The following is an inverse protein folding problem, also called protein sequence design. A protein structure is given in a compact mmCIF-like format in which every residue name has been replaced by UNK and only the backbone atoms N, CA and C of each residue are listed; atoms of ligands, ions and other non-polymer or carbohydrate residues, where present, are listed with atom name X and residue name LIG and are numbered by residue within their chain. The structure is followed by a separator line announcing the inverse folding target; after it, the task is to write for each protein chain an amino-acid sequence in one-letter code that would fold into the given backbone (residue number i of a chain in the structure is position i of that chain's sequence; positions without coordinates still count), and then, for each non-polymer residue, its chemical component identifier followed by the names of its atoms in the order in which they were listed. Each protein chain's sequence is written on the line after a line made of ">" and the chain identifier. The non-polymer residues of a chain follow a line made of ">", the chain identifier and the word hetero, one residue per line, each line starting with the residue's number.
data_IF_556895409219
#
_entry.id   IF_556895409219
#
_cell.length_a   1.000
_cell.length_b   1.000
_cell.length_c   1.000
_cell.angle_alpha   90.00
_cell.angle_beta   90.00
_cell.angle_gamma   90.00
#
_symmetry.space_group_name_H-M   'P 1'
#
loop_
_entity.id
_entity.type
_entity.pdbx_description
1 polymer ?
#
# COMPACT_ATOMS: atom_id res chain seq x y z
N UNK A 1 36.06 18.34 22.27
CA UNK A 1 35.25 18.77 22.10
C UNK A 1 34.33 17.84 20.95
N UNK A 2 33.30 16.59 21.06
CA UNK A 2 32.25 15.74 20.28
C UNK A 2 31.19 16.63 20.50
N UNK A 3 30.98 16.35 19.02
CA UNK A 3 29.82 17.36 18.18
C UNK A 3 28.78 16.50 18.53
N UNK A 4 27.74 17.38 19.30
CA UNK A 4 26.55 17.19 19.89
C UNK A 4 25.53 16.99 18.29
N UNK A 5 25.25 15.53 18.34
CA UNK A 5 24.30 15.19 16.95
C UNK A 5 22.84 16.12 16.92
N UNK A 6 22.91 16.95 15.74
CA UNK A 6 21.98 18.28 15.49
C UNK A 6 21.01 17.12 15.00
N UNK A 7 20.48 17.24 15.87
CA UNK A 7 18.67 16.09 16.16
C UNK A 7 18.09 16.80 15.12
N UNK A 8 17.83 16.65 13.51
CA UNK A 8 16.41 17.85 13.25
C UNK A 8 15.22 17.21 13.41
N UNK A 9 14.24 17.92 14.08
CA UNK A 9 13.45 17.95 13.38
C UNK A 9 11.96 16.81 14.18
N UNK A 10 12.11 16.53 15.28
CA UNK A 10 10.82 16.32 16.44
C UNK A 10 11.28 16.18 17.20
N UNK A 11 11.51 17.06 18.46
CA UNK A 11 12.41 17.10 19.78
C UNK A 11 11.44 16.42 21.07
N UNK A 12 10.42 16.14 20.74
CA UNK A 12 9.26 15.31 21.63
C UNK A 12 8.78 14.11 21.11
N UNK A 13 9.20 12.74 21.45
CA UNK A 13 8.69 11.57 20.87
C UNK A 13 7.28 11.60 21.58
N UNK A 14 6.14 10.88 20.74
CA UNK A 14 5.22 10.44 21.37
C UNK A 14 5.76 9.39 22.41
N UNK A 15 4.25 10.00 23.30
CA UNK A 15 4.33 8.71 24.46
C UNK A 15 3.89 7.37 24.23
N UNK A 16 4.53 6.09 25.05
CA UNK A 16 4.17 5.04 24.70
C UNK A 16 2.89 4.71 25.11
N UNK A 17 1.75 4.67 24.15
CA UNK A 17 0.17 4.03 24.99
C UNK A 17 0.25 2.59 25.43
N UNK A 18 -0.63 2.23 26.48
CA UNK A 18 -0.77 0.96 26.62
C UNK A 18 -1.25 0.42 25.22
N UNK A 19 -0.31 -0.60 25.19
CA UNK A 19 -0.02 -1.54 24.08
C UNK A 19 -1.35 -2.65 23.70
N UNK A 20 -2.46 -2.72 23.02
CA UNK A 20 -3.40 -3.85 23.06
C UNK A 20 -2.93 -4.98 22.45
N UNK A 21 -2.97 -5.85 23.38
CA UNK A 21 -2.44 -7.38 23.21
C UNK A 21 -2.47 -8.03 22.26
N UNK A 22 -3.08 -7.93 20.75
CA UNK A 22 -3.62 -8.14 19.54
C UNK A 22 -1.42 -8.10 18.91
N UNK A 23 -1.29 -6.51 19.56
CA UNK A 23 -0.11 -6.03 18.90
C UNK A 23 1.03 -7.19 19.28
N UNK A 24 1.38 -7.79 20.32
CA UNK A 24 2.00 -8.87 20.68
C UNK A 24 2.45 -10.47 20.23
N UNK A 25 1.14 -10.62 19.36
CA UNK A 25 1.21 -11.55 18.56
C UNK A 25 1.34 -11.53 16.88
N UNK A 26 1.64 -10.35 16.53
CA UNK A 26 1.92 -9.79 15.31
C UNK A 26 3.19 -10.44 14.84
N UNK A 27 3.75 -10.73 13.99
CA UNK A 27 4.94 -10.80 13.33
C UNK A 27 5.33 -9.65 11.98
N UNK A 28 6.74 -9.59 11.51
CA UNK A 28 6.80 -9.25 10.23
C UNK A 28 5.90 -9.88 9.05
N UNK A 29 5.77 -9.50 8.14
CA UNK A 29 4.74 -9.95 7.09
C UNK A 29 5.71 -10.09 5.79
N UNK A 30 5.53 -10.71 4.71
CA UNK A 30 5.90 -11.18 3.85
C UNK A 30 6.64 -10.02 2.94
N UNK A 31 5.98 -8.86 3.11
CA UNK A 31 6.86 -7.60 2.38
C UNK A 31 7.93 -7.66 2.99
N UNK A 32 7.72 -7.35 4.27
CA UNK A 32 9.16 -7.08 5.24
C UNK A 32 10.06 -8.35 5.40
N UNK A 33 9.95 -9.43 4.93
CA UNK A 33 10.87 -10.51 5.35
C UNK A 33 11.79 -11.03 3.62
N UNK A 34 10.91 -10.17 2.29
CA UNK A 34 11.33 -10.24 1.47
C UNK A 34 12.41 -8.79 1.21
N UNK A 35 12.15 -8.20 1.61
CA UNK A 35 12.44 -7.10 1.71
C UNK A 35 14.59 -7.25 2.79
N UNK A 36 13.85 -7.83 3.72
CA UNK A 36 15.46 -8.35 4.80
C UNK A 36 14.72 -9.35 5.60
N UNK A 37 14.97 -10.88 5.04
CA UNK A 37 15.10 -11.36 6.12
C UNK A 37 15.40 -11.94 7.44
N UNK A 38 16.35 -11.24 7.15
CA UNK A 38 17.60 -10.92 8.69
C UNK A 38 17.34 -9.88 9.77
N UNK A 39 16.16 -9.01 9.70
CA UNK A 39 15.44 -8.11 10.45
C UNK A 39 14.70 -8.90 11.87
N UNK A 40 14.05 -9.81 11.72
CA UNK A 40 13.74 -10.62 12.86
C UNK A 40 14.60 -11.17 13.71
N UNK A 41 15.77 -11.14 12.89
CA UNK A 41 16.72 -11.84 13.99
C UNK A 41 17.90 -10.80 14.61
N UNK A 42 18.00 -9.42 13.91
CA UNK A 42 18.50 -8.51 14.38
C UNK A 42 17.39 -7.75 15.51
N UNK A 43 16.33 -7.34 15.21
CA UNK A 43 14.85 -6.59 15.96
C UNK A 43 13.80 -7.67 15.81
N UNK A 44 13.72 -8.62 16.69
CA UNK A 44 12.52 -8.99 16.92
C UNK A 44 11.08 -7.99 17.56
N UNK A 45 10.15 -8.44 17.16
CA UNK A 45 9.12 -7.43 17.71
C UNK A 45 8.73 -8.27 19.25
N UNK A 46 8.41 -6.93 19.80
CA UNK A 46 7.91 -6.86 21.43
C UNK A 46 6.76 -7.90 21.48
N UNK A 47 7.18 -8.61 22.69
CA UNK A 47 6.07 -9.59 23.28
C UNK A 47 5.14 -9.04 24.83
N UNK A 48 5.76 -8.38 24.75
CA UNK A 48 5.03 -7.47 25.92
C UNK A 48 5.32 -6.07 26.13
N UNK A 49 4.34 -5.52 27.37
CA UNK A 49 4.99 -3.80 26.94
C UNK A 49 6.06 -3.58 27.82
N UNK A 50 6.55 -4.05 28.23
CA UNK A 50 8.27 -3.73 29.06
C UNK A 50 9.39 -4.11 28.11
N UNK A 51 8.96 -5.11 26.65
CA UNK A 51 9.67 -5.00 25.57
C UNK A 51 9.57 -4.03 24.66
N UNK A 52 8.63 -3.06 24.60
CA UNK A 52 7.80 -2.45 23.81
C UNK A 52 8.86 -0.82 24.49
N UNK A 53 8.47 -0.51 25.71
CA UNK A 53 9.12 0.34 26.80
C UNK A 53 10.92 0.23 25.92
N UNK A 54 11.57 -0.97 26.05
CA UNK A 54 12.89 -1.00 26.25
C UNK A 54 13.42 -0.74 24.71
N UNK A 55 12.55 -1.29 23.88
CA UNK A 55 13.15 -1.25 22.28
C UNK A 55 12.54 0.01 21.90
N UNK A 56 11.72 1.35 22.13
CA UNK A 56 11.59 2.59 21.85
C UNK A 56 12.66 3.15 23.09
N UNK A 57 12.88 3.30 24.27
CA UNK A 57 14.30 3.99 24.88
C UNK A 57 15.28 3.55 23.53
N UNK A 58 15.86 2.29 23.11
CA UNK A 58 16.94 2.33 22.48
C UNK A 58 16.72 2.79 21.38
N UNK A 59 15.82 2.50 20.31
CA UNK A 59 15.52 3.47 19.58
C UNK A 59 16.05 4.74 19.58
N UNK A 60 15.02 5.49 20.59
CA UNK A 60 15.72 7.29 20.66
C UNK A 60 17.01 7.36 21.39
N UNK A 61 17.53 6.06 21.88
CA UNK A 61 18.94 6.83 22.38
C UNK A 61 20.26 6.59 21.31
N UNK A 62 19.83 5.26 20.30
CA UNK A 62 20.92 5.21 19.84
C UNK A 62 20.67 5.61 18.69
N UNK A 63 19.46 5.59 18.12
CA UNK A 63 18.92 6.25 16.35
C UNK A 63 19.27 4.77 15.57
N UNK A 64 19.62 4.07 15.22
CA UNK A 64 19.25 2.66 14.60
C UNK A 64 18.52 2.60 13.52
N UNK A 65 18.77 2.19 12.60
CA UNK A 65 17.65 2.07 11.52
C UNK A 65 16.93 0.94 11.95
N UNK A 66 16.85 -0.26 12.06
CA UNK A 66 16.53 -1.66 12.25
C UNK A 66 15.33 -0.88 13.19
N UNK A 67 16.05 -0.47 14.72
CA UNK A 67 15.10 -0.22 15.85
C UNK A 67 13.80 0.62 15.22
N UNK A 68 14.39 1.65 14.88
CA UNK A 68 13.29 2.67 14.96
C UNK A 68 12.25 1.84 13.42
N UNK A 69 12.83 1.32 12.65
CA UNK A 69 11.85 0.21 12.00
C UNK A 69 11.16 -0.16 12.22
N UNK A 70 11.43 -1.00 13.39
CA UNK A 70 10.41 -2.48 14.09
C UNK A 70 9.52 -1.57 14.50
N UNK A 71 9.86 -0.45 15.24
CA UNK A 71 8.82 0.25 15.80
C UNK A 71 8.12 0.81 15.22
N UNK A 72 8.23 1.16 13.80
CA UNK A 72 7.13 1.97 13.35
C UNK A 72 6.13 0.30 12.54
N UNK A 73 6.98 -0.34 12.38
CA UNK A 73 6.09 -1.73 11.39
C UNK A 73 5.04 -2.23 12.84
N UNK A 74 5.47 -2.41 13.84
CA UNK A 74 4.76 -2.81 14.98
C UNK A 74 3.73 -1.77 15.24
N UNK A 75 3.83 -0.34 15.50
CA UNK A 75 2.47 0.44 15.19
C UNK A 75 1.79 0.35 13.98
N UNK A 76 2.12 0.24 13.10
CA UNK A 76 1.66 0.69 11.78
C UNK A 76 0.26 0.18 11.70
N UNK A 77 -0.06 -0.37 12.52
CA UNK A 77 -2.01 -1.53 12.85
C UNK A 77 -2.58 -0.20 13.16
N UNK A 78 -2.27 0.63 14.17
CA UNK A 78 -3.36 1.26 14.25
C UNK A 78 -3.24 2.36 13.39
N UNK A 79 -2.67 2.35 12.30
CA UNK A 79 -2.97 3.57 11.26
C UNK A 79 -4.04 2.95 10.28
N UNK A 80 -4.55 1.65 10.48
CA UNK A 80 -5.43 0.91 10.00
C UNK A 80 -6.79 0.55 10.62
N UNK A 81 -6.56 0.58 11.64
CA UNK A 81 -7.55 0.31 12.47
C UNK A 81 -9.17 1.30 12.83
N UNK A 82 -9.29 2.24 11.94
CA UNK A 82 -9.59 3.67 12.72
C UNK A 82 -11.53 3.02 12.18
N UNK A 83 -11.75 1.59 12.14
CA UNK A 83 -13.35 1.30 11.65
C UNK A 83 -13.96 0.80 12.70
N UNK A 84 -13.24 0.31 14.11
CA UNK A 84 -13.86 0.18 15.07
C UNK A 84 -13.94 0.88 16.23
N UNK A 85 -15.17 1.13 16.42
CA UNK A 85 -15.43 2.48 17.68
C UNK A 85 -14.48 2.48 18.34
N UNK A 86 -14.95 1.12 19.58
CA UNK A 86 -14.23 1.13 20.67
C UNK A 86 -12.62 1.74 21.05
N UNK A 87 -11.71 1.76 20.15
CA UNK A 87 -10.40 1.77 19.87
C UNK A 87 -9.59 2.85 19.23
N UNK A 88 -10.35 3.89 18.74
CA UNK A 88 -10.10 5.08 18.40
C UNK A 88 -8.57 5.54 18.38
N UNK A 89 -8.90 5.94 20.15
CA UNK A 89 -8.35 6.92 20.34
C UNK A 89 -6.40 5.96 20.73
N UNK A 90 -6.31 4.75 21.19
CA UNK A 90 -5.22 4.45 21.12
C UNK A 90 -4.80 3.93 19.79
N UNK A 91 -5.63 3.63 18.50
CA UNK A 91 -5.19 3.31 17.53
C UNK A 91 -4.41 4.73 16.51
N UNK A 92 -4.98 5.99 16.61
CA UNK A 92 -4.66 7.03 16.74
C UNK A 92 -3.28 7.11 17.24
N UNK A 93 -2.77 6.85 18.69
CA UNK A 93 -1.71 7.43 19.24
C UNK A 93 -0.57 6.17 18.92
N UNK A 94 -0.88 4.83 18.80
CA UNK A 94 -0.59 4.11 17.33
C UNK A 94 0.49 4.36 16.07
N UNK A 95 -0.60 5.17 15.40
CA UNK A 95 -0.27 5.46 14.60
C UNK A 95 0.55 6.89 14.68
N UNK A 96 0.22 7.32 15.27
CA UNK A 96 1.32 8.80 16.28
C UNK A 96 2.94 8.61 16.23
N UNK A 97 2.94 7.25 16.70
CA UNK A 97 4.54 6.79 17.00
C UNK A 97 4.55 6.23 16.04
N UNK A 98 4.17 5.46 14.84
CA UNK A 98 4.64 4.85 13.77
C UNK A 98 5.29 5.75 12.77
N UNK A 99 4.20 7.03 12.61
CA UNK A 99 4.87 7.78 11.42
C UNK A 99 5.94 8.85 12.50
N UNK A 100 6.17 9.00 13.64
CA UNK A 100 6.91 9.18 13.86
C UNK A 100 8.54 8.47 13.90
N UNK A 101 8.82 7.14 14.20
CA UNK A 101 9.28 6.42 13.71
C UNK A 101 9.65 6.45 12.31
N UNK A 102 8.82 5.85 11.82
CA UNK A 102 8.97 5.98 9.91
C UNK A 102 9.81 7.44 9.49
N UNK A 103 9.51 8.46 9.87
CA UNK A 103 10.21 9.46 9.48
C UNK A 103 11.50 9.31 10.22
N UNK A 104 11.76 8.82 11.53
CA UNK A 104 13.62 8.66 11.59
C UNK A 104 14.24 7.73 10.88
N UNK A 105 13.67 6.72 10.26
CA UNK A 105 14.16 5.78 9.40
C UNK A 105 14.39 6.53 7.96
N UNK A 106 13.61 7.41 7.36
CA UNK A 106 14.10 8.17 6.69
C UNK A 106 14.87 9.19 6.32
N UNK A 107 15.22 10.17 7.43
CA UNK A 107 16.08 10.67 8.24
C UNK A 107 17.47 9.95 8.13
N UNK A 108 17.47 8.91 8.78
CA UNK A 108 18.92 7.84 8.60
C UNK A 108 18.85 7.46 7.62
N UNK A 109 18.22 6.65 6.73
CA UNK A 109 17.94 6.50 5.46
C UNK A 109 17.25 6.49 4.32
N UNK A 110 17.40 8.10 3.77
CA UNK A 110 16.08 8.15 2.64
C UNK A 110 16.13 7.86 1.62
N UNK A 111 16.77 6.54 1.67
CA UNK A 111 16.89 5.76 0.20
C UNK A 111 15.99 4.08 1.33
N UNK A 112 15.96 4.04 2.35
CA UNK A 112 15.30 2.77 3.04
C UNK A 112 13.82 2.61 1.72
N UNK A 113 13.68 1.36 1.51
CA UNK A 113 12.84 0.81 0.48
C UNK A 113 11.41 0.54 1.02
N UNK A 114 11.36 0.51 2.39
CA UNK A 114 10.33 -0.44 3.15
C UNK A 114 9.62 0.75 3.24
N UNK A 115 10.28 2.04 4.02
CA UNK A 115 9.90 3.14 4.80
C UNK A 115 9.65 3.75 3.39
N UNK A 116 9.92 4.22 2.02
CA UNK A 116 9.48 4.72 1.03
C UNK A 116 8.14 4.26 0.87
N UNK A 117 8.29 2.75 0.37
CA UNK A 117 6.60 2.28 0.43
C UNK A 117 5.60 2.95 1.30
N UNK A 118 5.87 2.86 2.70
CA UNK A 118 4.81 3.12 3.55
C UNK A 118 4.79 4.38 3.57
N UNK A 119 5.39 4.91 3.13
CA UNK A 119 4.92 6.66 2.72
C UNK A 119 4.39 7.05 2.00
N UNK A 120 4.62 5.78 0.55
CA UNK A 120 3.64 5.99 -0.63
C UNK A 120 2.31 5.52 0.73
N UNK A 121 2.04 4.92 0.76
CA UNK A 121 0.54 3.99 1.44
C UNK A 121 0.29 5.54 2.15
N UNK A 122 1.18 5.74 3.31
CA UNK A 122 0.45 6.88 4.14
C UNK A 122 -0.39 8.37 3.05
N UNK A 123 0.81 8.74 1.57
CA UNK A 123 0.14 9.39 1.09
C UNK A 123 -0.81 8.94 -0.06
N UNK A 124 -0.91 8.35 -0.41
CA UNK A 124 -2.40 7.30 -0.73
C UNK A 124 -3.46 8.12 -0.15
N UNK A 125 -3.61 7.34 0.91
CA UNK A 125 -4.68 6.79 2.06
C UNK A 125 -4.88 8.17 2.94
N UNK A 126 -4.20 9.26 3.02
CA UNK A 126 -4.08 10.35 3.85
C UNK A 126 -3.63 9.62 5.49
N UNK A 127 -3.02 10.41 5.97
CA UNK A 127 -3.21 10.03 7.48
C UNK A 127 -2.72 10.81 8.23
N UNK A 128 -3.51 10.77 9.82
CA UNK A 128 -3.48 11.81 11.23
C UNK A 128 -3.38 13.04 10.09
N UNK A 129 -5.11 13.10 9.58
CA UNK A 129 -5.87 14.35 8.84
C UNK A 129 -5.05 15.08 8.29
N UNK A 130 -4.00 14.61 7.90
CA UNK A 130 -3.34 14.59 6.19
C UNK A 130 -4.68 14.14 5.00
N UNK A 131 -4.64 15.11 4.35
CA UNK A 131 -5.24 14.57 2.96
C UNK A 131 -4.59 13.50 1.84
N UNK A 132 -5.44 12.93 1.58
CA UNK A 132 -4.81 11.75 0.47
C UNK A 132 -3.93 12.75 -0.79
N UNK A 133 -2.68 12.29 -0.84
CA UNK A 133 -1.81 13.16 -2.22
C UNK A 133 -1.59 11.91 -2.72
N UNK A 134 -1.91 11.41 -4.37
CA UNK A 134 -1.89 10.70 -4.85
C UNK A 134 -0.57 10.44 -6.20
N UNK A 135 -0.40 11.99 -5.80
CA UNK A 135 1.04 12.47 -6.83
C UNK A 135 2.47 12.01 -6.15
N UNK A 136 2.42 12.49 -4.83
CA UNK A 136 3.22 12.05 -3.89
C UNK A 136 3.68 10.38 -3.43
N UNK A 137 2.09 9.80 -3.39
CA UNK A 137 2.37 8.56 -3.39
C UNK A 137 2.88 7.77 -4.50
N UNK A 138 2.46 8.27 -5.96
CA UNK A 138 3.34 7.94 -6.98
C UNK A 138 4.87 7.93 -6.78
N UNK A 139 5.29 9.19 -6.05
CA UNK A 139 6.56 9.84 -6.41
C UNK A 139 7.55 8.29 -5.86
N UNK A 140 6.82 8.18 -4.24
CA UNK A 140 7.64 7.37 -3.24
C UNK A 140 7.41 5.81 -3.78
N UNK A 141 6.32 5.52 -4.37
CA UNK A 141 6.61 3.94 -4.76
C UNK A 141 7.33 4.05 -6.20
N UNK A 142 7.34 4.86 -7.19
CA UNK A 142 8.84 4.86 -8.01
C UNK A 142 9.94 4.92 -7.47
N UNK A 143 10.42 5.47 -6.64
CA UNK A 143 11.77 5.42 -6.02
C UNK A 143 11.82 4.36 -4.97
N UNK A 144 11.33 3.94 -4.23
CA UNK A 144 11.08 2.58 -3.91
C UNK A 144 11.48 1.21 -4.24
N UNK A 145 10.27 1.15 -5.65
CA UNK A 145 10.97 -0.02 -6.58
C UNK A 145 12.03 0.05 -7.78
N UNK A 146 12.26 1.79 -7.69
CA UNK A 146 13.67 1.91 -8.50
C UNK A 146 14.94 1.39 -7.96
N UNK A 147 14.73 1.71 -6.59
CA UNK A 147 16.01 1.17 -5.61
C UNK A 147 16.24 -0.51 -5.21
N UNK A 148 14.82 -0.47 -5.21
CA UNK A 148 15.05 -2.42 -4.57
C UNK A 148 14.18 -3.08 -5.79
N UNK A 149 13.01 -2.86 -6.63
CA UNK A 149 12.57 -3.74 -7.84
C UNK A 149 12.13 -5.01 -7.04
N UNK A 150 12.13 -5.64 -6.92
CA UNK A 150 11.54 -6.85 -6.66
C UNK A 150 11.63 -7.67 -4.98
N UNK A 151 12.20 -6.49 -4.73
CA UNK A 151 12.68 -6.49 -2.91
C UNK A 151 11.35 -5.38 -2.10
N UNK A 152 10.43 -5.33 -3.16
CA UNK A 152 9.68 -4.38 -2.57
C UNK A 152 8.34 -4.18 -3.75
N UNK A 153 7.93 -5.64 -4.21
CA UNK A 153 6.80 -5.83 -5.32
C UNK A 153 5.44 -5.23 -5.35
N UNK A 154 5.19 -5.00 -3.82
CA UNK A 154 4.62 -4.57 -3.40
C UNK A 154 4.11 -2.53 -3.80
N UNK A 155 4.78 -1.73 -4.19
CA UNK A 155 5.05 -0.85 -4.65
C UNK A 155 4.56 -0.72 -6.10
N UNK A 156 5.32 -1.85 -7.32
CA UNK A 156 5.23 -1.76 -8.83
C UNK A 156 3.82 -2.35 -8.72
N UNK A 157 3.43 -2.93 -7.51
CA UNK A 157 2.02 -3.23 -7.55
C UNK A 157 0.86 -1.91 -7.86
N UNK A 158 1.23 -1.12 -7.00
CA UNK A 158 0.32 -0.30 -6.14
C UNK A 158 0.18 0.75 -7.59
N UNK A 159 2.03 0.84 -8.53
CA UNK A 159 1.73 1.44 -9.51
C UNK A 159 1.30 1.06 -10.53
N UNK A 160 0.93 0.12 -11.16
CA UNK A 160 0.00 -0.70 -11.72
C UNK A 160 -1.52 -0.67 -11.62
N UNK A 161 -1.62 -0.99 -10.62
CA UNK A 161 -3.55 -0.21 -9.82
C UNK A 161 -3.53 0.96 -9.80
N UNK A 162 -2.53 2.01 -9.74
CA UNK A 162 -3.09 3.35 -10.03
C UNK A 162 -3.09 3.40 -11.32
N UNK A 163 -2.40 3.56 -12.44
CA UNK A 163 -2.43 3.57 -13.55
C UNK A 163 -3.22 3.12 -14.14
N UNK A 164 -3.56 1.83 -14.04
CA UNK A 164 -4.80 0.78 -14.39
C UNK A 164 -6.21 1.43 -14.21
N UNK A 165 -6.45 1.88 -12.83
CA UNK A 165 -7.83 2.22 -12.53
C UNK A 165 -7.49 3.96 -13.03
N UNK A 166 -6.89 4.58 -13.14
CA UNK A 166 -7.02 6.23 -13.07
C UNK A 166 -7.18 6.82 -11.28
N UNK A 167 -6.50 6.12 -10.84
CA UNK A 167 -6.79 6.29 -9.04
C UNK A 167 -6.79 7.59 -8.72
N UNK A 168 -7.64 8.37 -7.87
CA UNK A 168 -6.84 9.08 -7.14
C UNK A 168 -6.96 10.90 -8.54
N UNK A 169 -7.44 10.88 -9.41
CA UNK A 169 -7.45 11.83 -10.31
C UNK A 169 -6.44 11.97 -11.16
N UNK A 170 -5.45 10.53 -11.17
CA UNK A 170 -4.27 10.24 -12.27
C UNK A 170 -5.15 10.13 -13.35
N UNK A 171 -4.95 10.59 -14.25
CA UNK A 171 -5.17 9.51 -16.00
C UNK A 171 -4.82 8.63 -16.29
N UNK A 172 -5.93 7.74 -16.29
CA UNK A 172 -5.68 5.75 -16.75
C UNK A 172 -4.41 5.95 -17.75
N UNK A 173 -3.37 5.03 -17.58
CA UNK A 173 -2.55 4.97 -18.76
C UNK A 173 -2.27 3.52 -18.83
N UNK A 174 -2.84 2.80 -19.32
CA UNK A 174 -3.23 1.47 -19.70
C UNK A 174 -1.43 0.66 -19.61
N UNK A 175 -0.48 1.51 -21.07
CA UNK A 175 1.10 1.04 -21.09
C UNK A 175 1.57 1.36 -19.83
N UNK A 176 2.00 2.25 -18.81
CA UNK A 176 2.47 2.57 -17.61
C UNK A 176 1.72 1.26 -16.78
N UNK A 177 0.45 1.03 -16.48
CA UNK A 177 -0.20 -0.44 -16.00
C UNK A 177 0.84 -1.51 -15.98
N UNK A 178 0.53 -1.82 -17.87
CA UNK A 178 1.02 -2.88 -18.23
C UNK A 178 2.68 -2.87 -17.98
N UNK A 179 3.43 -1.96 -17.93
CA UNK A 179 4.74 -2.15 -17.60
C UNK A 179 5.28 -2.25 -16.39
N UNK A 180 4.77 -1.77 -15.34
CA UNK A 180 4.73 -2.09 -13.87
C UNK A 180 4.62 -3.63 -13.75
N UNK A 181 3.32 -4.07 -14.41
CA UNK A 181 2.55 -5.44 -14.37
C UNK A 181 3.55 -6.36 -15.04
N UNK A 182 4.43 -6.18 -16.14
CA UNK A 182 5.34 -7.07 -16.44
C UNK A 182 6.48 -6.91 -15.78
N UNK A 183 6.91 -5.98 -14.75
CA UNK A 183 7.74 -6.02 -14.13
C UNK A 183 7.56 -7.14 -12.64
N UNK A 184 6.71 -6.79 -12.06
CA UNK A 184 6.02 -7.31 -10.70
C UNK A 184 6.11 -9.41 -11.20
N UNK A 185 5.24 -9.31 -12.13
CA UNK A 185 5.02 -10.80 -12.85
C UNK A 185 6.19 -11.54 -13.33
N UNK A 186 7.53 -10.58 -13.49
CA UNK A 186 8.89 -12.00 -13.59
C UNK A 186 9.05 -12.55 -12.22
N UNK A 187 8.29 -12.15 -11.01
CA UNK A 187 8.97 -12.74 -9.92
C UNK A 187 8.44 -14.03 -9.56
N UNK A 188 6.50 -14.39 -10.00
CA UNK A 188 6.19 -15.08 -9.79
C UNK A 188 5.48 -15.46 -11.36
N UNK A 189 6.25 -16.53 -12.61
CA UNK A 189 5.66 -16.23 -13.51
C UNK A 189 4.64 -17.48 -13.51
N UNK A 190 4.33 -17.96 -12.78
CA UNK A 190 3.04 -19.06 -12.47
C UNK A 190 2.08 -18.13 -11.17
N UNK A 191 2.68 -17.16 -11.23
CA UNK A 191 1.49 -16.53 -9.96
C UNK A 191 0.52 -15.46 -10.64
N UNK A 192 -0.36 -15.15 -10.03
CA UNK A 192 -1.86 -14.64 -10.32
C UNK A 192 -1.46 -12.83 -10.77
N UNK A 193 0.06 -11.86 -10.91
CA UNK A 193 0.16 -10.87 -11.07
C UNK A 193 0.35 -11.83 -12.72
N UNK A 194 1.34 -12.55 -13.38
CA UNK A 194 1.34 -13.27 -14.20
C UNK A 194 0.14 -13.87 -15.18
N UNK A 195 -0.45 -14.22 -14.54
CA UNK A 195 -1.75 -14.66 -15.07
C UNK A 195 -2.88 -13.48 -15.57
N UNK A 196 -2.68 -12.26 -14.92
CA UNK A 196 -2.99 -10.84 -14.72
C UNK A 196 -2.63 -10.14 -16.13
N UNK A 197 -1.01 -10.21 -16.32
CA UNK A 197 -0.16 -9.86 -17.67
C UNK A 197 -0.75 -10.39 -18.32
N UNK A 198 -0.93 -11.98 -18.59
CA UNK A 198 -1.13 -12.65 -19.96
C UNK A 198 -2.44 -12.66 -20.33
N UNK A 199 -3.37 -12.20 -19.46
CA UNK A 199 -4.93 -11.64 -19.84
C UNK A 199 -5.38 -10.32 -20.02
N UNK A 200 -3.86 -9.40 -19.83
CA UNK A 200 -3.87 -8.27 -19.84
C UNK A 200 -5.03 -7.14 -20.95
N UNK A 201 -5.19 -7.24 -21.73
CA UNK A 201 -5.82 -6.92 -23.13
C UNK A 201 -7.37 -7.09 -22.34
N UNK A 202 -7.66 -8.37 -22.44
CA UNK A 202 -8.96 -8.66 -22.29
C UNK A 202 -9.62 -7.75 -21.16
N UNK A 203 -8.85 -7.82 -19.53
CA UNK A 203 -9.06 -6.68 -18.54
C UNK A 203 -9.08 -5.72 -18.66
N UNK A 204 -8.37 -5.02 -20.06
CA UNK A 204 -8.40 -3.46 -20.21
C UNK A 204 -9.80 -3.38 -20.88
N UNK A 205 -9.82 -4.16 -22.04
CA UNK A 205 -11.23 -4.33 -22.78
C UNK A 205 -12.74 -4.58 -21.63
N UNK A 206 -12.78 -5.45 -21.23
CA UNK A 206 -13.71 -5.44 -19.53
C UNK A 206 -13.91 -4.35 -19.27
N UNK A 207 -12.65 -3.56 -18.48
CA UNK A 207 -12.63 -2.35 -17.71
C UNK A 207 -13.28 -1.40 -18.30
N UNK A 208 -12.75 -1.22 -19.68
CA UNK A 208 -13.65 0.31 -20.45
C UNK A 208 -14.85 -0.07 -20.18
N UNK A 209 -15.91 -0.91 -20.90
CA UNK A 209 -17.09 -1.25 -20.90
C UNK A 209 -17.41 -0.69 -18.96
N UNK A 210 -17.30 -1.54 -18.09
CA UNK A 210 -17.40 -0.97 -16.39
C UNK A 210 -17.45 0.51 -16.79
N UNK A 211 -16.13 1.33 -17.22
CA UNK A 211 -15.95 2.54 -16.74
C UNK A 211 -16.85 3.61 -17.88
N UNK A 212 -17.79 2.73 -18.65
CA UNK A 212 -18.88 3.33 -19.37
C UNK A 212 -19.92 2.97 -18.89
N UNK A 213 -19.85 1.98 -17.71
CA UNK A 213 -20.82 1.75 -17.03
C UNK A 213 -21.12 2.70 -15.82
N UNK A 214 -19.94 3.06 -15.61
CA UNK A 214 -19.90 4.30 -14.25
C UNK A 214 -19.89 5.44 -14.58
N UNK A 215 -19.88 5.75 -15.70
CA UNK A 215 -20.14 7.27 -16.23
C UNK A 215 -21.67 7.30 -16.44
N UNK A 216 -22.38 6.65 -17.37
CA UNK A 216 -23.48 6.21 -16.91
C UNK A 216 -24.22 5.91 -15.60
N UNK A 217 -24.02 5.47 -14.52
CA UNK A 217 -25.13 5.58 -13.48
C UNK A 217 -24.65 7.05 -12.74
N UNK A 218 -23.24 7.71 -13.03
CA UNK A 218 -22.41 8.72 -12.04
C UNK A 218 -23.90 10.62 -12.69
N UNK A 219 -24.45 10.21 -14.02
CA UNK A 219 -25.58 11.05 -14.70
C UNK A 219 -26.39 11.20 -13.57
N UNK A 220 -27.22 10.53 -13.00
CA UNK A 220 -28.26 10.29 -12.08
C UNK A 220 -28.40 8.91 -11.00
N UNK A 221 -27.28 8.85 -10.46
CA UNK A 221 -26.79 8.42 -8.89
C UNK A 221 -28.11 7.50 -8.42
N UNK A 222 -29.23 8.55 -7.92
CA UNK A 222 -30.39 8.01 -6.89
C UNK A 222 -31.16 7.82 -7.60
N UNK A 223 -31.34 7.47 -9.18
CA UNK A 223 -32.63 6.78 -9.46
C UNK A 223 -32.17 5.43 -9.84
N UNK A 224 -32.96 4.71 -9.39
CA UNK A 224 -32.83 2.99 -9.51
C UNK A 224 -33.33 2.80 -10.46
N UNK A 225 -33.99 3.16 -11.46
CA UNK A 225 -34.71 2.80 -12.49
C UNK A 225 -33.09 3.30 -13.61
N UNK A 226 -32.47 3.88 -13.44
CA UNK A 226 -31.49 4.82 -14.03
C UNK A 226 -30.33 3.56 -13.95
N UNK A 227 -29.87 3.50 -12.61
CA UNK A 227 -28.39 2.24 -12.30
C UNK A 227 -29.07 1.36 -12.73
N UNK A 228 -30.88 0.44 -12.64
CA UNK A 228 -30.49 -0.40 -13.30
C UNK A 228 -30.08 -0.52 -14.83
N UNK A 229 -30.91 0.82 -15.57
CA UNK A 229 -30.68 0.60 -17.17
C UNK A 229 -29.39 0.78 -17.54
N UNK A 230 -28.28 1.19 -16.68
CA UNK A 230 -26.90 1.50 -16.77
C UNK A 230 -26.36 -0.07 -16.36
N UNK A 231 -26.86 -0.47 -15.58
CA UNK A 231 -26.02 -2.18 -15.43
C UNK A 231 -26.59 -2.92 -16.59
N UNK A 232 -27.52 -2.86 -16.89
CA UNK A 232 -28.45 -3.76 -18.10
C UNK A 232 -27.63 -3.52 -19.23
N UNK A 233 -27.08 -2.44 -19.72
CA UNK A 233 -26.52 -2.17 -20.61
C UNK A 233 -25.25 -2.07 -20.20
N UNK A 234 -24.17 -2.18 -19.58
CA UNK A 234 -22.85 -3.47 -19.41
C UNK A 234 -22.79 -4.65 -19.20
N UNK A 235 -24.23 -5.32 -18.87
CA UNK A 235 -24.52 -6.97 -18.98
C UNK A 235 -24.02 -6.71 -20.48
N UNK A 236 -25.27 -6.22 -21.38
CA UNK A 236 -25.48 -6.13 -22.65
C UNK A 236 -24.28 -6.79 -23.15
N UNK A 237 -23.10 -5.02 -23.36
CA UNK A 237 -21.96 -5.15 -23.71
C UNK A 237 -21.01 -6.23 -23.45
N UNK A 238 -20.85 -7.24 -22.16
CA UNK A 238 -19.87 -8.07 -22.14
C UNK A 238 -20.55 -9.48 -22.28
N UNK A 239 -21.97 -9.53 -22.96
CA UNK A 239 -22.42 -10.48 -23.34
C UNK A 239 -21.50 -10.33 -25.05
N UNK A 240 -22.01 -9.11 -25.28
CA UNK A 240 -21.68 -8.57 -27.40
C UNK A 240 -20.42 -9.26 -27.06
N UNK A 241 -18.93 -8.59 -25.89
CA UNK A 241 -18.10 -8.83 -26.22
C UNK A 241 -17.28 -10.61 -26.30
N UNK A 242 -18.21 -11.16 -25.29
CA UNK A 242 -18.13 -12.41 -25.06
C UNK A 242 -18.70 -13.36 -26.28
N UNK A 243 -19.37 -12.78 -26.89
CA UNK A 243 -19.96 -13.61 -28.39
C UNK A 243 -18.71 -13.38 -29.40
N UNK A 244 -18.26 -12.33 -29.54
CA UNK A 244 -17.15 -11.35 -30.71
C UNK A 244 -16.21 -12.46 -30.55
N UNK A 245 -15.94 -12.66 -28.86
CA UNK A 245 -14.82 -13.38 -28.96
C UNK A 245 -14.88 -15.03 -28.61
N UNK A 246 -15.97 -15.31 -28.84
CA UNK A 246 -16.01 -16.93 -28.62
C UNK A 246 -15.01 -17.64 -29.44
N UNK A 247 -15.02 -19.10 -28.69
CA UNK A 247 -13.73 -20.14 -28.99
C UNK A 247 -12.57 -19.69 -29.15
N UNK A 248 -12.48 -18.22 -28.65
CA UNK A 248 -10.99 -18.05 -28.66
C UNK A 248 -10.50 -17.33 -27.22
N UNK A 249 -9.16 -17.41 -26.80
CA UNK A 249 -8.45 -16.89 -25.74
C UNK A 249 -9.10 -15.76 -25.17
N UNK A 250 -9.71 -15.35 -25.43
CA UNK A 250 -9.87 -13.50 -25.14
C UNK A 250 -11.30 -14.22 -24.17
N UNK A 251 -12.01 -15.15 -24.77
CA UNK A 251 -13.25 -15.32 -23.96
C UNK A 251 -12.90 -16.06 -23.20
N UNK A 252 -12.27 -16.92 -22.77
CA UNK A 252 -11.81 -18.00 -22.08
C UNK A 252 -11.12 -16.88 -20.75
N UNK A 253 -10.37 -16.32 -21.28
CA UNK A 253 -9.53 -15.14 -19.70
C UNK A 253 -10.76 -14.30 -19.54
N UNK A 254 -11.89 -13.98 -20.22
CA UNK A 254 -12.75 -13.22 -19.57
C UNK A 254 -13.81 -14.10 -18.28
N UNK A 255 -13.79 -15.36 -18.51
CA UNK A 255 -14.73 -16.37 -17.57
C UNK A 255 -14.30 -16.46 -17.01
N UNK A 256 -12.82 -16.37 -16.47
CA UNK A 256 -12.08 -17.16 -15.41
C UNK A 256 -10.85 -18.29 -15.76
#
# INVERSE_FOLDING_TARGET
>A
MIGTPTWGGNINPPLIPTVRDRLYTIEYNETELRYDPDLPKRVPYPKNQQQVVELYHRALKNNNEDDNYALFSFFRIGCTDFKHLHNVKAAKEECALANFFLKRVLEINSNNGLALLFTGVNHQHGNEGSKKNMSEAILYYKRAYHLYGNKVLVAGKNLSTIYLHGLGGIPQDFNKAKYYLEMVARDNPKGQDAYYLKNFDTYVDLLKISNEGDKCKQQDPNNRIWVKECNDKVEKQIETYLKKHRGNQKEKDAIG
#
